data_IF_895002402191
#
_entry.id   IF_895002402191
#
_cell.length_a   1.000
_cell.length_b   1.000
_cell.length_c   1.000
_cell.angle_alpha   90.00
_cell.angle_beta   90.00
_cell.angle_gamma   90.00
#
_symmetry.space_group_name_H-M   'P 1'
#
loop_
_entity.id
_entity.type
_entity.pdbx_description
1 polymer ?
#
# COMPACT_ATOMS: atom_id res chain seq x y z
N UNK A 1 21.66 5.69 -11.73
CA UNK A 1 21.00 4.53 -11.35
C UNK A 1 20.12 4.44 -12.01
N UNK A 2 20.25 3.24 -12.49
CA UNK A 2 19.87 2.55 -13.25
C UNK A 2 17.68 2.30 -13.08
N UNK A 3 16.64 2.24 -14.05
CA UNK A 3 15.77 1.80 -13.80
C UNK A 3 14.96 0.66 -13.10
N UNK A 4 15.79 -0.08 -13.64
CA UNK A 4 15.74 -1.98 -12.67
C UNK A 4 15.99 -1.55 -11.44
N UNK A 5 17.02 -0.95 -10.52
CA UNK A 5 17.22 -0.89 -8.96
C UNK A 5 15.89 -0.11 -8.56
N UNK A 6 15.72 0.90 -9.28
CA UNK A 6 14.92 1.57 -8.78
C UNK A 6 13.30 0.58 -9.00
N UNK A 7 12.64 -0.34 -9.60
CA UNK A 7 12.10 -1.25 -9.58
C UNK A 7 12.58 -3.13 -9.04
N UNK A 8 13.44 -2.81 -8.54
CA UNK A 8 13.97 -3.96 -7.37
C UNK A 8 13.76 -3.45 -5.68
N UNK A 9 13.81 -2.18 -5.99
CA UNK A 9 13.73 -1.60 -4.42
C UNK A 9 12.63 -1.08 -4.43
N UNK A 10 11.48 -0.44 -5.33
CA UNK A 10 10.07 -0.64 -5.06
C UNK A 10 9.29 -1.84 -4.99
N UNK A 11 9.76 -2.84 -5.60
CA UNK A 11 9.69 -4.81 -5.16
C UNK A 11 9.60 -4.72 -3.86
N UNK A 12 10.76 -4.66 -3.57
CA UNK A 12 10.87 -4.60 -1.96
C UNK A 12 10.96 -4.03 -1.02
N UNK A 13 10.26 -2.29 -0.75
CA UNK A 13 9.47 -1.39 -0.47
C UNK A 13 7.85 -1.15 -0.92
N UNK A 14 7.25 -1.85 -2.12
CA UNK A 14 6.02 -1.27 -2.26
C UNK A 14 5.03 -2.48 -2.83
N UNK A 15 5.81 -3.27 -2.83
CA UNK A 15 4.78 -4.48 -4.09
C UNK A 15 4.21 -5.64 -3.55
N UNK A 16 4.99 -6.54 -3.11
CA UNK A 16 4.80 -7.56 -2.54
C UNK A 16 4.05 -8.01 -1.19
N UNK A 17 4.63 -6.78 -0.06
CA UNK A 17 4.36 -7.05 1.52
C UNK A 17 3.63 -5.85 1.92
N UNK A 18 2.58 -5.59 0.95
CA UNK A 18 1.96 -3.85 1.21
C UNK A 18 0.69 -4.57 2.45
N UNK A 19 0.11 -5.34 2.58
CA UNK A 19 -0.42 -6.02 3.67
C UNK A 19 -0.20 -6.17 5.05
N UNK A 20 1.48 -6.96 4.82
CA UNK A 20 1.99 -7.27 6.39
C UNK A 20 2.96 -5.56 6.50
N UNK A 21 3.29 -4.94 5.68
CA UNK A 21 3.47 -3.47 5.80
C UNK A 21 2.37 -2.39 6.55
N UNK A 22 1.56 -2.82 6.10
CA UNK A 22 0.20 -2.40 6.66
C UNK A 22 -0.08 -2.79 8.00
N UNK A 23 -0.06 -4.34 8.65
CA UNK A 23 -0.27 -4.80 9.70
C UNK A 23 0.77 -4.41 10.61
N UNK A 24 2.41 -3.95 9.73
CA UNK A 24 3.33 -4.29 11.04
C UNK A 24 2.67 -2.28 11.31
N UNK A 25 2.51 -1.59 10.83
CA UNK A 25 2.09 -0.26 10.91
C UNK A 25 0.91 0.09 11.69
N UNK A 26 -0.47 -0.68 11.66
CA UNK A 26 -1.46 -0.64 12.56
C UNK A 26 -0.98 -1.46 13.59
N UNK A 27 -0.10 -2.38 14.43
CA UNK A 27 0.27 -3.06 15.72
C UNK A 27 0.77 -1.56 15.78
N UNK A 28 1.44 -0.86 15.17
CA UNK A 28 2.16 0.04 16.48
C UNK A 28 1.66 1.18 16.14
N UNK A 29 0.39 1.77 15.27
CA UNK A 29 -0.02 3.17 15.67
C UNK A 29 -1.36 2.66 16.09
N UNK A 30 -1.90 1.64 16.12
CA UNK A 30 -3.06 0.98 16.43
C UNK A 30 -3.43 -0.24 16.97
N UNK A 31 -2.66 -0.18 18.45
CA UNK A 31 -2.56 -1.72 19.24
C UNK A 31 -3.77 -2.19 19.70
N UNK A 32 -4.65 -1.75 19.46
CA UNK A 32 -6.18 -1.94 20.23
C UNK A 32 -6.92 -2.43 19.22
N UNK A 33 -7.11 -2.37 17.79
CA UNK A 33 -8.03 -2.48 16.98
C UNK A 33 -7.90 -3.36 15.59
N UNK A 34 -9.07 -4.07 15.36
CA UNK A 34 -8.65 -5.38 14.83
C UNK A 34 -8.21 -4.60 13.49
N UNK A 35 -6.96 -5.09 13.14
CA UNK A 35 -6.63 -4.53 11.05
C UNK A 35 -7.29 -5.14 10.46
N UNK A 36 -7.90 -4.28 9.45
CA UNK A 36 -8.56 -4.71 8.57
C UNK A 36 -8.39 -5.96 7.81
N UNK A 37 -9.33 -6.71 6.84
CA UNK A 37 -8.54 -8.11 6.25
C UNK A 37 -8.23 -7.93 4.74
N UNK A 38 -7.68 -8.84 4.29
CA UNK A 38 -6.57 -8.43 2.93
C UNK A 38 -7.55 -8.10 1.79
N UNK A 39 -8.80 -8.52 2.07
CA UNK A 39 -10.00 -8.13 0.80
C UNK A 39 -9.84 -6.49 1.28
N UNK A 40 -10.43 -6.15 2.67
CA UNK A 40 -10.61 -5.03 2.67
C UNK A 40 -9.65 -3.81 2.30
N UNK A 41 -8.47 -4.24 2.97
CA UNK A 41 -7.07 -3.38 2.61
C UNK A 41 -6.98 -3.19 0.83
N UNK A 42 -7.51 -4.01 -0.10
CA UNK A 42 -6.98 -3.92 -1.45
C UNK A 42 -7.75 -3.20 -1.97
N UNK A 43 -9.53 -3.40 -1.60
CA UNK A 43 -10.47 -2.64 -1.92
C UNK A 43 -10.69 -1.02 -1.38
N UNK A 44 -9.54 -0.83 -0.20
CA UNK A 44 -10.02 0.62 0.36
C UNK A 44 -8.38 0.93 -0.36
N UNK A 45 -7.35 0.39 -0.90
CA UNK A 45 -6.57 1.03 -1.63
C UNK A 45 -6.91 0.94 -3.07
N UNK A 46 -7.66 0.21 -3.50
CA UNK A 46 -8.29 0.53 -5.29
C UNK A 46 -9.02 1.63 -5.17
N UNK A 47 -10.16 1.69 -4.17
CA UNK A 47 -10.87 2.74 -3.72
C UNK A 47 -10.56 3.98 -4.01
N UNK A 48 -8.94 4.10 -2.81
CA UNK A 48 -8.33 5.62 -2.76
C UNK A 48 -7.51 5.69 -3.89
N UNK A 49 -7.26 5.00 -5.33
CA UNK A 49 -6.62 5.40 -6.29
C UNK A 49 -7.34 5.24 -7.57
N UNK A 50 -8.99 5.12 -7.13
CA UNK A 50 -10.21 5.47 -8.42
C UNK A 50 -10.35 6.72 -7.92
N UNK A 51 -10.91 7.15 -6.48
CA UNK A 51 -10.96 8.42 -5.84
C UNK A 51 -10.44 9.55 -6.13
N UNK A 52 -8.98 9.08 -6.01
CA UNK A 52 -7.80 10.00 -6.58
C UNK A 52 -7.02 10.05 -7.86
N UNK A 53 -8.31 10.38 -9.37
CA UNK A 53 -7.82 10.10 -10.66
C UNK A 53 -6.97 11.50 -10.73
N UNK A 54 -6.25 11.99 -9.25
CA UNK A 54 -6.02 13.74 -9.45
C UNK A 54 -4.19 13.59 -10.45
N UNK A 55 -4.16 12.41 -10.82
CA UNK A 55 -2.64 11.95 -12.07
C UNK A 55 -3.26 12.37 -13.27
N UNK A 56 -4.62 12.63 -13.88
CA UNK A 56 -5.44 12.13 -15.05
C UNK A 56 -6.17 13.71 -15.16
N UNK A 57 -5.62 15.03 -15.04
CA UNK A 57 -6.33 15.84 -15.59
C UNK A 57 -4.90 16.55 -16.24
N UNK A 58 -5.19 16.52 -17.99
CA UNK A 58 -4.62 17.25 -18.92
C UNK A 58 -3.15 17.48 -18.72
#
# INVERSE_FOLDING_TARGET
MSVKELIWLFKGVMGENAYQQYLNHHATTHSGEPPMTERQFWRDKADRQDANPEGRCC
#
